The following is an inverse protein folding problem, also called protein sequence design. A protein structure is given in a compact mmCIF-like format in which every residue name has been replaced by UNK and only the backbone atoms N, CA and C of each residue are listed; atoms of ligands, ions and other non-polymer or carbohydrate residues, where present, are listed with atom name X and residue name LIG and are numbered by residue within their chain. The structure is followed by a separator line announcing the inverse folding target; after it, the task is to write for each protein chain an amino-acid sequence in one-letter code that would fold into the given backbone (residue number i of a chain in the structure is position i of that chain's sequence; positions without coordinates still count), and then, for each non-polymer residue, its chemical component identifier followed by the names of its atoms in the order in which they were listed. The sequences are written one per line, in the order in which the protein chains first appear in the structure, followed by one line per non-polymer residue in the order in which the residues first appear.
data_IF_572997490140
#
_entry.id   IF_572997490140
#
_cell.length_a   1.000
_cell.length_b   1.000
_cell.length_c   1.000
_cell.angle_alpha   90.00
_cell.angle_beta   90.00
_cell.angle_gamma   90.00
#
_symmetry.space_group_name_H-M   'P 1'
#
loop_
_entity.id
_entity.type
_entity.pdbx_description
1 polymer ?
#
# COMPACT_ATOMS: atom_id res chain seq x y z
N UNK A 1 -82.65 33.76 4.55
CA UNK A 1 -81.42 34.66 5.25
C UNK A 1 -80.50 33.03 5.13
N UNK A 2 -79.63 33.18 4.41
CA UNK A 2 -78.82 32.20 4.63
C UNK A 2 -77.19 31.97 4.80
N UNK A 3 -77.39 32.03 5.43
CA UNK A 3 -75.44 32.19 5.89
C UNK A 3 -74.37 31.74 5.71
N UNK A 4 -73.53 31.98 4.72
CA UNK A 4 -72.57 31.38 4.21
C UNK A 4 -70.96 31.36 5.14
N UNK A 5 -70.75 30.45 5.76
CA UNK A 5 -69.80 30.32 6.22
C UNK A 5 -68.59 28.91 5.34
N UNK A 6 -67.74 30.28 5.09
CA UNK A 6 -66.24 29.46 4.42
C UNK A 6 -65.11 28.90 5.31
N UNK A 7 -65.08 27.79 4.95
CA UNK A 7 -63.85 27.40 5.55
C UNK A 7 -62.75 27.18 5.02
N UNK A 8 -61.63 27.95 5.53
CA UNK A 8 -60.78 28.18 4.98
C UNK A 8 -59.70 26.75 5.47
N UNK A 9 -59.07 26.12 4.61
CA UNK A 9 -58.41 24.89 5.12
C UNK A 9 -57.00 25.18 4.84
N UNK A 10 -56.29 25.41 5.58
CA UNK A 10 -54.74 25.31 5.84
C UNK A 10 -54.03 24.01 5.39
N UNK A 11 -53.39 23.96 4.38
CA UNK A 11 -52.39 23.35 4.08
C UNK A 11 -51.38 23.41 4.52
N UNK A 12 -50.91 22.68 5.85
CA UNK A 12 -49.34 22.32 6.48
C UNK A 12 -48.35 21.71 5.57
N UNK A 13 -47.62 22.28 5.24
CA UNK A 13 -46.40 21.71 4.07
C UNK A 13 -45.46 21.29 5.27
N UNK A 14 -45.56 19.98 5.80
CA UNK A 14 -43.95 19.49 6.12
C UNK A 14 -42.57 19.53 5.51
N UNK A 15 -41.96 20.32 5.66
CA UNK A 15 -40.57 20.37 5.41
C UNK A 15 -39.87 19.18 5.99
N UNK A 16 -39.69 17.98 5.14
CA UNK A 16 -38.81 16.79 5.71
C UNK A 16 -37.43 17.08 5.44
N UNK A 17 -36.49 18.16 6.21
CA UNK A 17 -35.39 18.25 6.37
C UNK A 17 -34.22 16.87 5.94
N UNK A 18 -34.06 16.55 4.84
CA UNK A 18 -32.82 15.33 4.66
C UNK A 18 -31.53 16.21 5.37
N UNK A 19 -31.15 15.44 6.27
CA UNK A 19 -29.96 16.06 6.98
C UNK A 19 -29.09 14.90 6.22
N UNK A 20 -28.05 16.03 5.45
CA UNK A 20 -26.86 15.45 4.62
C UNK A 20 -25.99 15.31 5.66
N UNK A 21 -26.10 13.63 6.24
CA UNK A 21 -24.76 13.43 7.14
C UNK A 21 -23.69 13.11 5.86
N UNK A 22 -23.10 14.53 5.93
CA UNK A 22 -21.55 14.28 5.36
C UNK A 22 -20.87 13.39 6.23
N UNK A 23 -20.83 12.44 5.33
CA UNK A 23 -19.71 11.30 6.07
C UNK A 23 -18.05 11.88 5.46
N UNK A 24 -17.99 11.52 7.03
CA UNK A 24 -16.43 12.25 7.49
C UNK A 24 -15.56 11.10 6.61
N UNK A 25 -14.72 11.92 5.40
CA UNK A 25 -13.75 10.39 4.31
C UNK A 25 -12.65 10.81 5.78
N UNK A 26 -12.76 9.83 5.96
CA UNK A 26 -11.41 8.99 6.79
C UNK A 26 -10.64 9.31 6.11
N UNK A 27 -9.78 10.42 6.81
CA UNK A 27 -8.47 10.45 6.00
C UNK A 27 -7.56 9.83 5.82
N UNK A 28 -7.35 9.36 4.89
CA UNK A 28 -6.09 8.54 4.43
C UNK A 28 -4.94 7.94 4.86
N UNK A 29 -4.33 7.59 6.04
CA UNK A 29 -3.11 7.26 6.42
C UNK A 29 -2.41 7.22 5.76
N UNK A 30 -1.18 7.87 5.35
CA UNK A 30 -0.21 8.34 4.59
C UNK A 30 1.23 7.99 5.45
N UNK A 31 2.50 7.59 5.02
CA UNK A 31 3.66 7.53 5.24
C UNK A 31 4.60 7.99 4.29
N UNK A 32 5.47 9.35 4.83
CA UNK A 32 6.55 9.34 3.98
C UNK A 32 8.17 8.76 4.44
N UNK A 33 8.51 7.77 3.37
CA UNK A 33 9.96 7.28 3.12
C UNK A 33 10.90 8.27 2.64
N UNK A 34 11.83 8.77 3.34
CA UNK A 34 12.75 9.80 3.07
C UNK A 34 13.93 9.05 2.77
N UNK A 35 14.20 8.94 1.48
CA UNK A 35 15.01 8.55 0.98
C UNK A 35 16.54 9.09 0.91
N UNK A 36 17.15 8.25 0.48
CA UNK A 36 19.17 9.17 -0.20
C UNK A 36 18.58 9.44 -1.36
N UNK A 37 17.63 9.05 -2.35
CA UNK A 37 16.85 9.66 -3.77
C UNK A 37 15.87 10.79 -4.10
N UNK A 38 15.23 10.64 -2.49
CA UNK A 38 14.07 12.10 -2.38
C UNK A 38 13.03 11.32 -1.99
N UNK A 39 11.65 11.57 -1.56
CA UNK A 39 10.59 11.45 -0.84
C UNK A 39 10.01 10.66 -1.72
N UNK A 40 9.19 9.54 -1.16
CA UNK A 40 8.16 8.54 -1.29
C UNK A 40 7.02 8.91 -0.50
N UNK A 41 5.93 9.49 -0.80
CA UNK A 41 4.80 9.00 -0.05
C UNK A 41 3.45 7.95 0.11
N UNK A 42 3.07 7.30 0.50
CA UNK A 42 2.22 6.21 0.69
C UNK A 42 1.34 6.41 1.18
N UNK A 43 -0.02 6.10 0.36
CA UNK A 43 -0.89 6.17 0.90
C UNK A 43 -1.58 4.73 0.96
N UNK A 44 -2.09 4.60 2.32
CA UNK A 44 -1.90 3.23 2.47
C UNK A 44 -3.74 3.11 3.07
N UNK A 45 -4.43 1.66 2.48
CA UNK A 45 -5.56 1.42 2.48
C UNK A 45 -6.15 0.53 3.74
N UNK A 46 -6.32 1.29 5.01
CA UNK A 46 -6.38 0.18 6.21
C UNK A 46 -8.15 -0.33 5.91
N UNK A 47 -8.82 0.38 5.05
CA UNK A 47 -10.20 0.06 4.74
C UNK A 47 -10.50 -1.79 4.59
N UNK A 48 -9.60 -1.87 3.29
CA UNK A 48 -9.19 -2.83 2.77
C UNK A 48 -8.26 -4.21 3.25
N UNK A 49 -7.12 -3.36 3.40
CA UNK A 49 -5.86 -4.26 3.76
C UNK A 49 -5.47 -4.27 5.31
N UNK A 50 -6.21 -4.19 6.29
CA UNK A 50 -6.68 -3.78 7.83
C UNK A 50 -5.14 -4.17 9.01
N UNK A 51 -4.66 -5.94 8.51
CA UNK A 51 -3.64 -6.34 9.21
C UNK A 51 -2.66 -5.83 8.63
N UNK A 52 -2.44 -5.78 7.41
CA UNK A 52 -1.16 -5.72 6.03
C UNK A 52 -0.93 -4.17 6.48
N UNK A 53 -1.92 -3.29 6.92
CA UNK A 53 -1.37 -2.08 7.30
C UNK A 53 -1.68 -1.35 8.67
N UNK A 54 -1.68 -2.36 9.67
CA UNK A 54 -1.49 -2.56 11.15
C UNK A 54 -0.21 -2.89 11.42
N UNK A 55 0.57 -4.18 10.61
CA UNK A 55 1.87 -4.55 10.39
C UNK A 55 2.84 -3.78 10.00
N UNK A 56 2.67 -2.94 8.88
CA UNK A 56 3.49 -2.12 8.48
C UNK A 56 3.53 -0.62 9.29
N UNK A 57 2.65 -0.36 9.65
CA UNK A 57 2.52 0.70 10.58
C UNK A 57 3.06 0.53 11.87
N UNK A 58 3.15 -0.13 12.65
CA UNK A 58 3.89 -0.87 13.30
C UNK A 58 5.05 -0.96 13.48
N UNK A 59 5.91 -1.11 12.31
CA UNK A 59 7.21 -1.03 12.05
C UNK A 59 8.05 0.01 11.72
N UNK A 60 7.16 1.16 10.95
CA UNK A 60 7.24 2.37 10.83
C UNK A 60 7.12 3.46 12.26
N UNK A 61 6.37 2.56 13.30
CA UNK A 61 6.10 3.91 14.66
C UNK A 61 7.39 3.29 15.45
N UNK A 62 7.81 2.37 15.21
CA UNK A 62 9.17 1.53 16.40
C UNK A 62 9.84 2.26 15.80
N UNK A 63 10.19 2.75 14.38
CA UNK A 63 11.42 3.53 13.45
C UNK A 63 12.16 2.43 12.98
N UNK A 64 11.67 1.17 13.11
CA UNK A 64 12.50 0.13 12.18
C UNK A 64 13.05 0.08 10.74
N UNK A 65 12.42 1.19 10.00
CA UNK A 65 12.96 1.75 8.85
C UNK A 65 13.73 2.87 8.68
N UNK A 66 14.30 3.25 9.62
CA UNK A 66 14.93 4.19 10.10
C UNK A 66 16.55 3.66 9.61
N UNK A 67 17.15 4.14 8.63
CA UNK A 67 18.49 3.16 7.91
C UNK A 67 17.94 1.68 8.02
N UNK A 68 16.75 1.24 7.58
CA UNK A 68 16.82 0.93 6.68
C UNK A 68 16.91 1.34 5.07
N UNK A 69 16.21 0.14 4.29
CA UNK A 69 16.60 0.12 2.72
C UNK A 69 15.68 -0.58 1.63
N UNK A 70 16.07 0.37 0.50
CA UNK A 70 16.00 -0.74 -0.71
C UNK A 70 16.68 -1.13 -1.15
N UNK A 71 16.95 -2.89 -1.34
CA UNK A 71 17.67 -3.91 -1.78
C UNK A 71 17.89 -4.68 -2.43
N UNK A 72 17.12 -4.65 -3.30
CA UNK A 72 16.64 -5.35 -4.68
C UNK A 72 16.05 -4.58 -5.71
N UNK A 73 16.21 -4.98 -6.40
CA UNK A 73 15.47 -4.26 -8.06
C UNK A 73 15.38 -5.49 -8.79
N UNK A 74 14.25 -5.69 -9.44
CA UNK A 74 13.57 -6.37 -10.57
C UNK A 74 13.05 -5.65 -11.65
N UNK A 75 13.37 -5.73 -12.59
CA UNK A 75 13.53 -5.42 -14.20
C UNK A 75 13.74 -6.27 -15.15
N UNK A 76 13.52 -5.39 -16.16
CA UNK A 76 14.16 -6.29 -17.32
C UNK A 76 15.36 -7.06 -17.86
N UNK A 77 15.98 -6.26 -17.44
CA UNK A 77 17.78 -6.88 -17.48
C UNK A 77 18.13 -7.64 -16.61
N UNK A 78 17.25 -7.47 -15.29
CA UNK A 78 17.72 -8.30 -13.87
C UNK A 78 16.36 -9.23 -13.32
N UNK A 79 15.70 -9.66 -14.48
CA UNK A 79 14.60 -10.08 -13.92
C UNK A 79 14.87 -11.48 -14.75
N UNK A 80 14.72 -12.78 -13.87
CA UNK A 80 15.62 -14.57 -14.16
C UNK A 80 14.72 -15.29 -14.55
N UNK A 81 12.94 -15.09 -13.87
CA UNK A 81 11.42 -15.45 -13.92
C UNK A 81 11.30 -15.39 -15.80
N UNK A 82 11.70 -15.49 -16.54
CA UNK A 82 11.42 -15.03 -17.99
C UNK A 82 9.65 -15.32 -17.67
N UNK A 83 9.02 -16.74 -17.56
CA UNK A 83 7.74 -17.14 -17.75
C UNK A 83 6.60 -16.39 -17.27
N UNK A 84 7.15 -15.48 -15.77
CA UNK A 84 6.04 -14.69 -14.82
C UNK A 84 6.96 -13.34 -14.98
N UNK A 85 7.21 -12.73 -15.59
CA UNK A 85 8.29 -11.28 -15.47
C UNK A 85 7.63 -10.09 -14.11
N UNK A 86 8.34 -9.80 -13.63
CA UNK A 86 8.08 -8.77 -12.80
C UNK A 86 8.69 -7.45 -12.87
N UNK A 87 8.20 -6.43 -12.37
CA UNK A 87 9.11 -5.02 -11.91
C UNK A 87 9.08 -4.61 -11.21
N UNK A 88 9.37 -4.38 -9.82
CA UNK A 88 9.48 -3.85 -8.45
C UNK A 88 11.05 -3.30 -8.16
N UNK A 89 10.63 -2.51 -7.02
CA UNK A 89 11.52 -2.35 -6.28
C UNK A 89 11.36 -2.93 -5.00
N UNK A 90 12.49 -3.75 -3.81
CA UNK A 90 12.33 -4.00 -2.28
C UNK A 90 12.81 -3.48 -1.43
N UNK A 91 12.45 -3.22 -0.25
CA UNK A 91 12.99 -2.63 0.90
C UNK A 91 12.24 -3.28 2.18
N UNK A 92 13.22 -3.52 3.15
CA UNK A 92 13.28 -3.36 4.32
C UNK A 92 13.75 -2.83 5.02
N UNK A 93 13.61 -3.18 6.69
CA UNK A 93 13.65 -2.49 7.59
C UNK A 93 15.55 -2.80 8.09
N UNK A 94 15.77 -1.39 8.89
CA UNK A 94 16.90 -1.86 9.40
C UNK A 94 17.66 -3.18 9.53
N UNK A 95 18.49 -3.85 8.92
CA UNK A 95 19.18 -4.95 9.28
C UNK A 95 20.21 -5.15 10.59
N UNK A 96 20.27 -4.04 11.39
CA UNK A 96 20.89 -3.68 12.48
C UNK A 96 19.49 -4.59 13.51
N UNK A 97 18.78 -4.12 13.23
CA UNK A 97 17.28 -4.15 13.89
C UNK A 97 16.98 -5.38 13.91
N UNK A 98 17.01 -6.09 13.06
CA UNK A 98 16.47 -8.17 12.50
C UNK A 98 15.79 -8.25 13.74
N UNK A 99 16.43 -8.61 14.55
CA UNK A 99 16.33 -9.31 15.77
C UNK A 99 15.09 -8.75 16.46
N UNK A 100 15.05 -7.81 16.53
CA UNK A 100 14.01 -6.63 17.10
C UNK A 100 12.52 -6.85 16.21
N UNK A 101 12.60 -7.91 15.07
CA UNK A 101 10.98 -7.71 14.48
C UNK A 101 9.89 -8.47 15.18
N UNK A 102 8.66 -7.98 14.63
CA UNK A 102 7.29 -8.62 15.34
C UNK A 102 6.82 -9.90 14.07
N UNK A 103 5.89 -10.33 14.71
CA UNK A 103 5.70 -11.89 14.16
C UNK A 103 4.57 -11.13 13.15
N UNK A 104 4.88 -12.45 12.09
CA UNK A 104 4.37 -12.40 10.47
C UNK A 104 2.91 -12.23 10.54
N UNK A 105 2.50 -11.52 9.87
CA UNK A 105 1.25 -11.09 9.91
C UNK A 105 0.54 -12.37 8.35
N UNK A 106 -0.96 -12.57 8.78
CA UNK A 106 -1.54 -13.51 7.95
C UNK A 106 -2.13 -12.59 6.41
N UNK A 107 -1.98 -13.39 5.68
CA UNK A 107 -1.55 -12.54 4.14
C UNK A 107 -2.93 -12.39 3.66
N UNK A 108 -3.53 -11.05 3.28
CA UNK A 108 -4.61 -10.54 2.42
C UNK A 108 -4.47 -10.20 1.02
N UNK A 109 -5.27 -11.10 0.68
CA UNK A 109 -5.13 -11.74 -0.72
C UNK A 109 -6.03 -10.53 -1.34
N UNK A 110 -5.85 -10.29 -3.04
CA UNK A 110 -6.03 -9.35 -3.53
C UNK A 110 -7.51 -9.74 -4.41
N UNK A 111 -7.86 -11.20 -4.06
CA UNK A 111 -9.25 -11.71 -4.50
C UNK A 111 -10.32 -11.09 -3.29
N UNK A 112 -10.06 -11.19 -1.72
CA UNK A 112 -10.47 -10.74 -0.69
C UNK A 112 -10.41 -9.22 -0.36
N UNK A 113 -9.66 -8.53 -0.56
CA UNK A 113 -9.10 -7.29 -0.60
C UNK A 113 -9.64 -5.93 -1.80
N UNK A 114 -10.04 -6.88 -2.75
CA UNK A 114 -10.13 -6.06 -4.51
C UNK A 114 -8.77 -5.15 -4.97
N UNK A 115 -7.64 -4.94 -4.10
CA UNK A 115 -6.80 -4.34 -4.34
C UNK A 115 -5.77 -5.09 -5.50
N UNK A 116 -5.10 -4.41 -6.77
CA UNK A 116 -4.74 -4.92 -7.46
C UNK A 116 -2.59 -4.42 -7.44
N UNK A 117 -2.27 -5.13 -7.97
CA UNK A 117 -0.83 -4.75 -8.15
C UNK A 117 -0.71 -3.76 -9.44
N UNK A 118 -1.04 -2.69 -9.15
CA UNK A 118 -1.04 -1.75 -10.77
C UNK A 118 0.30 -0.79 -10.32
N UNK A 119 0.70 -0.02 -11.69
CA UNK A 119 1.72 1.25 -10.83
C UNK A 119 1.93 1.63 -9.73
N UNK A 120 2.78 1.78 -8.83
CA UNK A 120 2.99 2.53 -8.19
C UNK A 120 2.08 1.35 -6.90
N UNK A 121 1.75 0.45 -6.73
CA UNK A 121 1.34 -0.09 -5.19
C UNK A 121 2.23 -0.75 -4.54
N UNK A 122 1.93 -0.56 -3.12
CA UNK A 122 2.68 -1.38 -2.11
C UNK A 122 2.36 -2.58 -1.69
N UNK A 123 2.96 -3.54 -1.80
CA UNK A 123 3.04 -4.97 -1.33
C UNK A 123 3.90 -5.50 -0.36
N UNK A 124 3.49 -6.39 0.86
CA UNK A 124 4.32 -7.02 1.63
C UNK A 124 4.86 -8.51 0.74
N UNK A 125 6.57 -7.85 0.82
CA UNK A 125 6.96 -9.52 0.76
C UNK A 125 7.04 -10.19 1.74
N UNK A 126 6.97 -11.78 0.61
CA UNK A 126 6.82 -12.80 1.92
C UNK A 126 7.51 -14.33 0.91
N UNK A 127 8.31 -15.29 1.71
CA UNK A 127 8.51 -16.59 1.44
C UNK A 127 7.31 -17.25 1.37
N UNK A 128 6.36 -17.71 2.41
CA UNK A 128 5.70 -18.78 2.10
C UNK A 128 3.97 -17.74 2.23
N UNK A 129 2.93 -18.55 2.83
CA UNK A 129 1.80 -18.00 2.93
C UNK A 129 1.59 -17.65 4.44
N UNK A 130 1.24 -16.65 4.63
CA UNK A 130 1.09 -16.07 6.11
C UNK A 130 2.99 -15.59 7.15
N UNK A 131 3.70 -15.65 6.20
CA UNK A 131 5.24 -15.36 6.40
C UNK A 131 5.93 -14.01 6.38
N UNK A 132 5.29 -13.16 6.01
CA UNK A 132 5.25 -11.24 5.73
C UNK A 132 5.35 -10.81 7.07
N UNK A 133 6.96 -9.96 7.05
CA UNK A 133 7.23 -9.12 8.37
C UNK A 133 7.24 -7.44 8.18
N UNK A 134 8.33 -7.33 7.32
CA UNK A 134 8.56 -5.96 7.24
C UNK A 134 8.96 -5.85 6.27
N UNK A 135 9.29 -6.23 4.89
CA UNK A 135 9.89 -6.18 3.72
C UNK A 135 8.76 -5.94 3.06
N UNK A 136 8.66 -5.18 2.36
CA UNK A 136 7.60 -4.23 1.23
C UNK A 136 8.01 -4.31 -0.07
N UNK A 137 7.53 -4.46 -1.53
CA UNK A 137 7.61 -3.56 -2.50
C UNK A 137 6.76 -2.75 -3.04
N UNK A 138 7.09 -1.74 -4.21
CA UNK A 138 6.31 -0.56 -5.32
C UNK A 138 6.63 -1.46 -6.38
N UNK A 139 6.00 -1.96 -6.75
CA UNK A 139 5.10 -1.61 -8.18
C UNK A 139 5.97 -0.80 -9.18
N UNK A 140 6.24 -1.21 -10.29
CA UNK A 140 6.94 -0.48 -11.59
C UNK A 140 5.70 -0.82 -12.94
N UNK A 141 4.99 -0.10 -13.53
CA UNK A 141 3.99 -0.60 -14.17
C UNK A 141 3.18 -1.69 -13.52
N UNK A 142 2.28 -2.45 -14.54
CA UNK A 142 1.07 -3.63 -13.51
C UNK A 142 1.67 -4.71 -13.34
N UNK A 143 1.57 -5.40 -12.82
CA UNK A 143 1.94 -6.82 -12.02
C UNK A 143 1.26 -7.52 -11.87
N UNK A 144 0.22 -7.89 -12.82
CA UNK A 144 -0.78 -8.86 -12.46
C UNK A 144 -0.41 -10.60 -12.14
N UNK A 145 1.03 -10.63 -12.46
CA UNK A 145 1.37 -11.74 -11.81
C UNK A 145 1.66 -11.66 -10.48
N UNK A 146 1.42 -10.82 -9.83
CA UNK A 146 1.35 -10.76 -8.29
C UNK A 146 0.33 -11.07 -7.39
N UNK A 147 -0.99 -10.50 -8.71
CA UNK A 147 -2.10 -10.88 -7.61
C UNK A 147 -2.60 -12.60 -6.92
N UNK A 148 -3.85 -13.14 -6.72
CA UNK A 148 -4.19 -13.74 -6.22
C UNK A 148 -4.58 -14.86 -7.76
N UNK A 149 -4.03 -16.33 -7.79
CA UNK A 149 -4.00 -16.22 -9.43
C UNK A 149 -3.00 -16.42 -10.06
N UNK A 150 -2.45 -15.41 -9.77
CA UNK A 150 -1.14 -15.13 -10.91
C UNK A 150 0.00 -16.12 -10.24
N UNK A 151 0.63 -15.91 -11.53
CA UNK A 151 2.20 -17.24 -11.40
C UNK A 151 3.70 -17.26 -10.63
N UNK A 152 3.44 -15.52 -9.96
CA UNK A 152 4.69 -15.03 -9.80
C UNK A 152 5.53 -16.16 -8.60
N UNK A 153 4.21 -16.43 -7.20
CA UNK A 153 4.55 -17.39 -6.17
C UNK A 153 3.61 -18.34 -6.56
N UNK A 154 4.86 -19.37 -6.43
CA UNK A 154 4.29 -21.56 -6.87
C UNK A 154 2.67 -21.54 -6.27
N UNK A 155 2.70 -21.01 -4.88
CA UNK A 155 1.79 -21.19 -4.55
C UNK A 155 -0.05 -20.57 -4.57
N UNK A 156 0.05 -19.56 -5.57
CA UNK A 156 -0.81 -19.28 -6.36
C UNK A 156 -2.05 -17.90 -5.51
N UNK A 157 -1.31 -17.91 -4.25
CA UNK A 157 -2.30 -17.46 -3.30
C UNK A 157 -1.28 -15.49 -3.49
N UNK A 158 -0.72 -15.20 -4.20
CA UNK A 158 -0.31 -14.03 -4.30
C UNK A 158 0.33 -12.83 -3.80
N UNK A 159 0.54 -11.35 -2.93
CA UNK A 159 1.23 -11.15 -2.14
C UNK A 159 -0.26 -10.21 -1.83
N UNK A 160 0.11 -9.57 -0.62
CA UNK A 160 -0.49 -8.20 0.34
C UNK A 160 -0.81 -7.26 -0.39
N UNK A 161 -1.48 -6.75 -1.44
CA UNK A 161 -1.72 -5.66 -1.45
C UNK A 161 -1.81 -4.15 -0.73
N UNK A 162 -1.05 -3.06 -0.20
CA UNK A 162 -1.75 -2.74 0.87
C UNK A 162 -2.12 -1.12 1.09
N UNK A 163 -1.46 -0.69 -0.12
CA UNK A 163 -1.20 1.11 -0.40
C UNK A 163 -0.91 1.37 -2.00
N UNK A 164 -0.58 2.23 -1.98
CA UNK A 164 -0.22 2.81 -2.89
C UNK A 164 0.75 4.56 -3.12
N UNK A 165 1.37 4.38 -3.65
CA UNK A 165 2.62 5.36 -3.96
C UNK A 165 1.60 7.15 -4.33
N UNK A 166 1.21 7.93 -3.50
CA UNK A 166 0.69 9.14 -3.91
C UNK A 166 1.30 9.97 -4.20
N UNK A 167 3.32 10.10 -4.45
CA UNK A 167 3.73 10.71 -4.37
C UNK A 167 5.07 10.00 -4.63
N UNK A 168 6.17 10.62 -5.27
CA UNK A 168 7.59 9.99 -5.56
C UNK A 168 7.86 8.76 -6.49
N UNK A 169 6.69 8.35 -7.35
CA UNK A 169 6.98 7.63 -8.48
C UNK A 169 8.25 7.73 -9.34
N UNK A 170 8.42 8.86 -9.71
CA UNK A 170 10.29 9.30 -9.85
C UNK A 170 11.53 8.59 -9.32
N UNK A 171 11.12 8.62 -8.03
CA UNK A 171 12.14 8.60 -6.89
C UNK A 171 12.17 6.95 -7.47
N UNK A 172 10.99 6.64 -6.89
CA UNK A 172 10.63 4.68 -7.50
C UNK A 172 11.51 4.62 -8.30
N UNK A 173 11.16 5.05 -9.67
CA UNK A 173 11.75 4.43 -10.58
C UNK A 173 13.18 4.72 -11.02
N UNK A 174 14.00 5.55 -10.29
CA UNK A 174 15.21 6.00 -9.98
C UNK A 174 15.79 5.12 -8.76
N UNK A 175 15.34 4.67 -8.18
CA UNK A 175 15.33 3.13 -7.25
C UNK A 175 15.98 2.23 -8.66
N UNK A 176 14.67 2.14 -8.98
CA UNK A 176 14.25 0.67 -9.87
C UNK A 176 15.69 0.91 -10.90
N UNK A 177 16.14 1.87 -11.05
CA UNK A 177 17.59 2.34 -12.71
C UNK A 177 18.66 2.59 -11.75
N UNK A 178 18.94 2.19 -10.37
CA UNK A 178 19.88 1.97 -9.83
C UNK A 178 20.85 1.00 -9.95
N UNK A 179 22.47 0.83 -9.61
CA UNK A 179 23.31 0.14 -10.11
C UNK A 179 22.54 -1.37 -9.11
N UNK A 180 23.28 -2.19 -10.11
CA UNK A 180 22.58 -3.77 -9.05
C UNK A 180 23.38 -4.75 -9.63
N UNK A 181 23.79 -5.89 -9.05
CA UNK A 181 24.26 -7.12 -9.28
C UNK A 181 23.16 -8.20 -9.17
N UNK A 182 22.81 -8.72 -10.63
CA UNK A 182 21.98 -9.25 -10.70
C UNK A 182 20.48 -8.63 -10.06
N UNK A 183 20.11 -8.88 -9.18
CA UNK A 183 18.78 -7.90 -8.81
C UNK A 183 19.25 -7.44 -7.09
N UNK A 184 19.86 -7.22 -6.68
CA UNK A 184 20.40 -6.95 -5.77
C UNK A 184 21.14 -5.45 -6.03
N UNK A 185 20.61 -4.37 -5.47
CA UNK A 185 21.34 -3.27 -5.63
C UNK A 185 22.48 -2.81 -4.44
N UNK A 186 23.17 -2.12 -5.52
CA UNK A 186 24.62 -1.88 -5.11
C UNK A 186 25.28 -0.78 -5.63
N UNK A 187 25.57 0.16 -4.58
CA UNK A 187 24.71 0.03 -3.17
C UNK A 187 23.56 0.25 -2.87
N UNK A 188 22.68 -0.11 -1.84
CA UNK A 188 21.79 -0.17 -1.46
C UNK A 188 21.42 1.40 -1.49
N UNK A 189 19.96 1.84 -1.26
CA UNK A 189 19.84 2.82 -1.53
C UNK A 189 18.72 3.04 -0.02
N UNK A 190 19.34 4.04 0.85
CA UNK A 190 18.88 3.95 2.17
C UNK A 190 17.60 4.84 2.26
N UNK A 191 16.85 4.47 3.35
CA UNK A 191 16.10 5.27 3.74
C UNK A 191 16.09 5.78 5.14
N UNK A 192 16.56 6.77 5.45
CA UNK A 192 16.97 7.54 6.22
C UNK A 192 16.10 7.71 7.54
N UNK A 193 14.88 7.61 7.03
CA UNK A 193 13.74 7.95 7.89
C UNK A 193 12.06 7.17 6.95
N UNK A 194 11.31 6.54 8.29
CA UNK A 194 10.10 6.70 8.00
C UNK A 194 9.00 7.09 8.81
N UNK A 195 7.96 7.95 8.41
CA UNK A 195 7.00 8.46 9.48
C UNK A 195 5.66 8.65 9.02
N UNK A 196 4.76 8.55 9.81
CA UNK A 196 3.40 9.32 9.19
C UNK A 196 2.98 10.19 9.05
N UNK A 197 2.10 10.84 8.35
CA UNK A 197 1.79 12.25 7.47
C UNK A 197 0.26 12.18 7.80
#
# INVERSE_FOLDING_TARGET
MIDRRWFVTTLGATLVGRSLVAGEAATAVRVVLETALGEIEVELDAKRAPRTVANFLRYVDAGHYDGGRFHRTVRPDTEVRKDVPIEVVQAGANPEREKEGFPPVALERTRDTGLRHADGTVSMARDGTDTATSDFFVCVGDQPSLDFGGGRNGDGQGFAAFGRVARGMDVVRRIQASPAIGQALDPPVLIRRARRI
#
